data_IF_915923902917
#
_entry.id   IF_915923902917
#
_cell.length_a   1.000
_cell.length_b   1.000
_cell.length_c   1.000
_cell.angle_alpha   90.00
_cell.angle_beta   90.00
_cell.angle_gamma   90.00
#
_symmetry.space_group_name_H-M   'P 1'
#
loop_
_entity.id
_entity.type
_entity.pdbx_description
1 polymer ?
#
# COMPACT_ATOMS: atom_id res chain seq x y z
N UNK A 1 -31.77 12.78 1.77
CA UNK A 1 -29.92 13.32 1.70
C UNK A 1 -29.39 13.04 0.49
N UNK A 2 -29.10 13.29 -0.06
CA UNK A 2 -28.57 13.89 -1.15
C UNK A 2 -27.04 13.16 -1.11
N UNK A 3 -26.90 11.81 -1.58
CA UNK A 3 -25.37 11.55 -1.93
C UNK A 3 -24.29 11.60 -2.60
N UNK A 4 -23.22 12.32 -2.56
CA UNK A 4 -22.36 12.95 -3.41
C UNK A 4 -20.99 12.05 -3.64
N UNK A 5 -20.85 11.41 -4.44
CA UNK A 5 -19.87 10.23 -5.06
C UNK A 5 -18.76 11.42 -5.82
N UNK A 6 -17.65 11.67 -5.16
CA UNK A 6 -16.37 12.02 -5.36
C UNK A 6 -15.79 11.28 -6.64
N UNK A 7 -14.95 11.34 -7.74
CA UNK A 7 -13.46 11.17 -8.49
C UNK A 7 -13.01 11.75 -8.50
N UNK A 8 -11.37 11.38 -8.28
CA UNK A 8 -10.30 12.16 -8.66
C UNK A 8 -9.57 11.48 -10.23
N UNK A 9 -9.18 12.41 -11.25
CA UNK A 9 -8.43 11.18 -12.18
C UNK A 9 -7.24 12.51 -11.90
N UNK A 10 -6.24 11.60 -12.25
CA UNK A 10 -4.38 12.06 -12.45
C UNK A 10 -4.63 12.39 -14.28
N UNK A 11 -4.60 13.77 -14.21
CA UNK A 11 -4.06 13.35 -15.92
C UNK A 11 -2.52 14.59 -15.39
N UNK A 12 -1.66 13.77 -16.31
CA UNK A 12 -0.05 14.37 -16.22
C UNK A 12 0.30 15.37 -17.48
N UNK A 13 -0.57 14.90 -18.59
CA UNK A 13 -0.73 15.29 -19.63
C UNK A 13 -2.13 15.33 -20.63
N UNK A 14 -2.63 16.70 -21.22
CA UNK A 14 -3.68 16.46 -22.61
C UNK A 14 -5.25 16.70 -21.28
N UNK A 15 -6.05 16.37 -21.91
CA UNK A 15 -7.40 16.49 -21.30
C UNK A 15 -7.54 15.31 -20.35
N UNK A 16 -8.66 15.76 -19.22
CA UNK A 16 -9.44 14.41 -18.73
C UNK A 16 -10.35 13.89 -19.05
N UNK A 17 -10.68 12.58 -19.30
CA UNK A 17 -11.62 11.88 -20.17
C UNK A 17 -12.96 12.71 -19.39
N UNK A 18 -13.47 13.20 -20.29
CA UNK A 18 -14.88 13.26 -20.40
C UNK A 18 -16.31 12.65 -20.02
N UNK A 19 -16.30 11.97 -18.76
CA UNK A 19 -17.25 11.31 -18.14
C UNK A 19 -18.29 11.61 -18.00
N UNK A 20 -19.09 12.39 -18.65
CA UNK A 20 -20.23 13.38 -18.17
C UNK A 20 -20.13 13.64 -16.73
N UNK A 21 -19.13 14.25 -16.81
CA UNK A 21 -19.49 14.34 -14.69
C UNK A 21 -19.69 15.99 -14.73
N UNK A 22 -20.63 16.62 -14.00
CA UNK A 22 -20.49 17.89 -13.53
C UNK A 22 -19.56 18.66 -12.85
N UNK A 23 -18.60 19.53 -13.44
CA UNK A 23 -17.40 19.96 -12.67
C UNK A 23 -17.99 21.08 -12.18
N UNK A 24 -17.40 21.74 -11.00
CA UNK A 24 -17.75 22.19 -10.00
C UNK A 24 -17.13 23.77 -10.70
N UNK A 25 -17.37 25.05 -10.48
CA UNK A 25 -16.47 26.09 -10.94
C UNK A 25 -15.74 26.63 -9.79
N UNK A 26 -14.73 27.40 -9.94
CA UNK A 26 -13.46 27.37 -8.76
C UNK A 26 -12.01 26.89 -8.47
N UNK A 27 -11.14 27.83 -7.96
CA UNK A 27 -9.91 27.39 -7.22
C UNK A 27 -10.70 25.92 -5.90
N UNK A 28 -9.75 25.36 -6.07
CA UNK A 28 -9.53 24.62 -4.31
C UNK A 28 -8.41 23.86 -4.03
N UNK A 29 -8.26 24.33 -3.02
CA UNK A 29 -7.09 23.18 -2.27
C UNK A 29 -7.26 22.34 -1.80
N UNK A 30 -6.58 21.21 -1.75
CA UNK A 30 -6.25 19.74 -1.62
C UNK A 30 -5.51 19.52 -0.80
N UNK A 31 -5.29 18.94 0.85
CA UNK A 31 -4.52 18.83 1.48
C UNK A 31 -4.69 16.90 1.85
N UNK A 32 -4.16 16.34 1.78
CA UNK A 32 -4.36 14.22 1.80
C UNK A 32 -3.30 14.10 2.80
N UNK A 33 -3.93 14.09 3.66
CA UNK A 33 -3.74 13.09 4.84
C UNK A 33 -3.64 11.95 4.75
N UNK A 34 -2.94 11.24 6.19
CA UNK A 34 -2.92 9.41 6.32
C UNK A 34 -4.07 9.55 6.42
N UNK A 35 -5.01 9.52 7.38
CA UNK A 35 -6.69 8.97 7.40
C UNK A 35 -7.52 10.06 7.11
N UNK A 36 -7.30 11.10 6.73
CA UNK A 36 -8.16 12.24 6.33
C UNK A 36 -7.98 13.19 5.23
N UNK A 37 -8.97 13.98 4.57
CA UNK A 37 -9.09 14.67 3.00
C UNK A 37 -9.74 16.40 3.43
N UNK A 38 -8.49 16.80 3.64
CA UNK A 38 -8.80 18.43 4.08
C UNK A 38 -9.20 19.49 2.41
N UNK A 39 -10.19 19.49 2.64
CA UNK A 39 -10.74 20.64 1.11
C UNK A 39 -11.26 21.52 1.69
N UNK A 40 -10.51 22.67 1.17
CA UNK A 40 -10.36 24.03 1.02
C UNK A 40 -10.97 24.65 0.00
N UNK A 41 -12.20 26.55 -0.27
CA UNK A 41 -12.48 27.20 -0.96
C UNK A 41 -12.41 28.47 -0.17
N UNK A 42 -12.50 29.19 -1.00
CA UNK A 42 -13.07 30.82 -0.96
C UNK A 42 -14.46 30.50 0.14
N UNK A 43 -15.04 29.51 -0.13
CA UNK A 43 -16.64 29.87 0.81
C UNK A 43 -16.82 29.10 1.76
N UNK A 44 -15.99 27.91 1.56
CA UNK A 44 -16.13 26.70 2.63
C UNK A 44 -14.90 25.75 2.67
N UNK A 45 -14.85 25.58 3.84
CA UNK A 45 -13.56 24.46 4.06
C UNK A 45 -14.15 22.95 4.52
N UNK A 46 -13.90 21.78 4.52
CA UNK A 46 -14.74 20.62 4.63
C UNK A 46 -13.30 19.12 5.18
N UNK A 47 -13.89 18.46 6.16
CA UNK A 47 -12.79 17.71 6.14
C UNK A 47 -13.23 16.32 6.08
N UNK A 48 -12.64 14.76 5.60
CA UNK A 48 -13.09 14.03 5.49
C UNK A 48 -12.27 12.79 5.38
N UNK A 49 -13.06 11.79 6.55
CA UNK A 49 -12.50 10.74 6.72
C UNK A 49 -11.86 9.90 5.58
N UNK A 50 -10.95 9.30 5.32
CA UNK A 50 -10.47 8.31 4.01
C UNK A 50 -10.73 7.48 4.21
N UNK A 51 -11.19 6.36 5.51
CA UNK A 51 -11.31 5.30 6.17
C UNK A 51 -12.12 5.21 6.62
N UNK A 52 -13.56 5.78 6.54
CA UNK A 52 -14.41 6.00 7.55
C UNK A 52 -15.32 4.61 7.83
N UNK A 53 -14.85 3.75 6.78
CA UNK A 53 -15.66 2.48 6.46
C UNK A 53 -14.68 1.10 6.47
N UNK A 54 -13.55 1.19 6.84
CA UNK A 54 -12.60 0.47 6.58
C UNK A 54 -12.65 -0.80 7.92
N UNK A 55 -12.72 -1.97 7.66
CA UNK A 55 -12.02 -2.56 8.34
C UNK A 55 -10.88 -2.86 8.91
N UNK A 56 -10.91 -3.01 9.96
CA UNK A 56 -9.43 -3.11 10.43
C UNK A 56 -9.38 -4.73 10.31
N UNK A 57 -8.18 -4.31 9.61
CA UNK A 57 -7.74 -6.01 8.87
C UNK A 57 -6.34 -5.87 9.67
N UNK A 58 -5.68 -4.95 10.42
CA UNK A 58 -4.52 -5.04 11.04
C UNK A 58 -4.07 -6.78 12.30
N UNK A 59 -5.22 -7.01 12.51
CA UNK A 59 -5.10 -8.47 12.91
C UNK A 59 -4.67 -9.37 12.34
N UNK A 60 -5.60 -9.39 11.10
CA UNK A 60 -5.45 -10.48 9.75
C UNK A 60 -4.30 -10.25 9.44
N UNK A 61 -3.62 -9.29 8.86
CA UNK A 61 -2.39 -8.96 8.57
C UNK A 61 -0.98 -9.46 9.29
N UNK A 62 -1.66 -8.93 10.55
CA UNK A 62 -0.44 -9.13 11.60
C UNK A 62 -0.57 -10.87 11.71
N UNK A 63 -1.06 -11.71 11.48
CA UNK A 63 -1.19 -13.07 11.97
C UNK A 63 -0.70 -13.92 10.25
N UNK A 64 -1.66 -13.33 9.24
CA UNK A 64 -0.25 -13.53 8.15
C UNK A 64 0.75 -13.73 7.95
N UNK A 65 1.32 -12.37 8.61
CA UNK A 65 2.68 -12.16 8.64
C UNK A 65 3.56 -13.05 9.61
N UNK A 66 3.27 -13.46 10.37
CA UNK A 66 3.58 -14.44 11.92
C UNK A 66 3.55 -15.83 11.30
N UNK A 67 2.38 -16.41 10.52
CA UNK A 67 2.40 -17.51 9.40
C UNK A 67 3.42 -17.42 8.50
N UNK A 68 3.73 -16.44 7.62
CA UNK A 68 4.63 -16.44 6.85
C UNK A 68 6.24 -16.23 7.54
N UNK A 69 6.63 -15.46 8.45
CA UNK A 69 7.81 -15.76 9.13
C UNK A 69 7.71 -17.26 9.71
N UNK A 70 7.29 -17.82 10.56
CA UNK A 70 7.56 -18.82 10.70
C UNK A 70 7.94 -19.93 9.49
N UNK A 71 6.70 -20.21 9.21
CA UNK A 71 7.37 -21.18 7.85
C UNK A 71 8.29 -20.74 7.31
N UNK A 72 9.06 -19.24 6.69
CA UNK A 72 10.46 -19.18 6.49
C UNK A 72 11.45 -19.34 7.16
N UNK A 73 11.24 -19.43 8.59
CA UNK A 73 12.28 -20.00 9.06
C UNK A 73 12.21 -21.69 9.50
N UNK A 74 11.13 -21.95 9.62
CA UNK A 74 11.12 -23.58 9.22
C UNK A 74 11.64 -24.21 8.11
N UNK A 75 11.41 -23.75 6.84
CA UNK A 75 12.25 -23.99 5.44
C UNK A 75 13.64 -24.02 5.77
N UNK A 76 13.75 -22.60 6.15
CA UNK A 76 15.39 -22.38 5.82
C UNK A 76 16.19 -22.24 7.63
N UNK A 77 16.48 -23.44 7.85
CA UNK A 77 16.50 -23.11 9.28
C UNK A 77 18.49 -22.87 9.30
N UNK A 78 18.47 -23.77 7.72
CA UNK A 78 20.02 -22.78 7.95
C UNK A 78 20.66 -21.45 8.12
N UNK A 79 19.64 -20.59 7.89
CA UNK A 79 19.50 -18.97 7.71
C UNK A 79 19.42 -18.51 9.01
N UNK A 80 19.28 -19.12 9.87
CA UNK A 80 18.95 -18.62 11.43
C UNK A 80 20.00 -19.29 12.70
N UNK A 81 20.25 -18.50 13.34
CA UNK A 81 20.59 -18.35 14.82
C UNK A 81 19.59 -19.19 15.49
N UNK A 82 20.29 -19.19 17.05
CA UNK A 82 19.20 -20.37 17.64
C UNK A 82 18.69 -18.98 18.81
N UNK A 83 18.75 -18.15 18.86
CA UNK A 83 18.26 -17.08 19.57
C UNK A 83 17.74 -16.56 18.16
N UNK A 84 17.24 -17.10 17.34
CA UNK A 84 16.47 -16.58 16.02
C UNK A 84 16.64 -15.51 15.37
N UNK A 85 17.49 -14.73 15.17
CA UNK A 85 18.46 -13.78 14.13
C UNK A 85 18.99 -14.44 12.93
N UNK A 86 18.60 -13.65 11.87
CA UNK A 86 19.57 -14.37 10.51
C UNK A 86 21.15 -13.91 10.73
N UNK A 87 21.18 -15.05 10.33
CA UNK A 87 22.60 -15.48 9.81
C UNK A 87 23.16 -13.99 9.00
N UNK A 88 25.01 -14.01 8.99
CA UNK A 88 25.36 -13.16 7.94
C UNK A 88 25.68 -14.03 6.80
N UNK A 89 26.38 -13.17 5.51
CA UNK A 89 26.79 -14.18 4.52
C UNK A 89 25.64 -14.16 3.58
N UNK A 90 26.28 -14.97 2.18
CA UNK A 90 25.29 -15.82 1.02
C UNK A 90 23.88 -16.64 1.90
N UNK A 91 22.63 -16.20 1.26
CA UNK A 91 21.78 -17.27 1.42
C UNK A 91 20.79 -17.38 0.66
N UNK A 92 20.59 -19.13 0.63
CA UNK A 92 19.88 -19.65 -0.21
C UNK A 92 18.58 -19.79 0.15
N UNK A 93 17.25 -18.69 -0.62
CA UNK A 93 16.21 -18.60 0.06
C UNK A 93 15.20 -19.63 -0.32
N UNK A 94 14.74 -20.42 0.76
CA UNK A 94 14.03 -21.25 -0.28
C UNK A 94 12.20 -20.78 0.22
N UNK A 95 11.26 -20.51 -0.59
CA UNK A 95 10.15 -19.98 -0.32
C UNK A 95 8.87 -21.35 -0.96
N UNK A 96 7.70 -21.29 0.22
CA UNK A 96 7.05 -22.05 0.27
C UNK A 96 5.96 -22.00 -0.72
N UNK A 97 5.27 -22.71 -1.39
CA UNK A 97 4.51 -22.58 -2.12
C UNK A 97 3.48 -21.77 -2.20
N UNK A 98 2.72 -21.57 -0.97
CA UNK A 98 1.79 -20.11 -0.36
C UNK A 98 2.05 -18.71 -0.42
N UNK A 99 3.53 -19.00 -0.28
CA UNK A 99 4.18 -17.33 -0.34
C UNK A 99 4.19 -16.40 -1.54
N UNK A 100 4.43 -17.25 -2.65
CA UNK A 100 4.51 -16.80 -3.79
C UNK A 100 3.10 -16.52 -4.74
N UNK A 101 2.37 -16.21 -3.94
CA UNK A 101 1.27 -15.81 -3.94
C UNK A 101 1.03 -14.11 -3.82
N UNK A 102 1.52 -13.78 -2.62
CA UNK A 102 1.08 -12.71 -1.91
C UNK A 102 2.28 -11.31 -2.42
N UNK A 103 3.23 -11.87 -2.83
CA UNK A 103 4.72 -11.23 -3.71
C UNK A 103 4.33 -10.42 -4.40
N UNK A 104 3.33 -10.37 -5.40
CA UNK A 104 2.44 -9.65 -6.22
C UNK A 104 1.92 -8.71 -6.00
N UNK A 105 2.72 -7.57 -5.16
CA UNK A 105 2.56 -6.20 -5.24
C UNK A 105 3.28 -5.27 -3.75
N UNK A 106 4.30 -5.42 -4.77
CA UNK A 106 5.59 -4.09 -3.77
C UNK A 106 6.71 -4.41 -4.93
N UNK A 107 6.92 -3.97 -5.81
CA UNK A 107 8.42 -3.95 -6.73
C UNK A 107 8.93 -2.99 -6.30
N UNK A 108 9.85 -3.58 -5.33
CA UNK A 108 11.38 -2.88 -4.38
C UNK A 108 12.41 -3.49 -5.46
N UNK A 109 12.80 -2.98 -6.22
CA UNK A 109 14.14 -3.38 -7.11
C UNK A 109 15.45 -3.83 -6.11
N UNK A 110 15.93 -4.81 -5.75
CA UNK A 110 17.58 -4.48 -5.66
C UNK A 110 18.30 -4.95 -6.95
N UNK A 111 19.50 -3.86 -6.76
CA UNK A 111 20.20 -4.20 -7.65
C UNK A 111 21.31 -5.35 -8.08
N UNK A 112 20.99 -5.66 -9.10
CA UNK A 112 22.59 -7.03 -9.78
C UNK A 112 23.52 -6.38 -9.62
N UNK A 113 24.33 -6.65 -8.39
CA UNK A 113 25.86 -6.35 -9.10
C UNK A 113 26.64 -6.85 -9.70
N UNK A 114 27.22 -6.45 -10.55
CA UNK A 114 28.23 -7.09 -12.19
C UNK A 114 28.80 -8.68 -11.80
N UNK A 115 28.60 -9.11 -12.64
CA UNK A 115 29.52 -9.98 -13.02
C UNK A 115 31.06 -9.52 -12.99
N UNK A 116 32.06 -10.05 -12.57
CA UNK A 116 33.22 -10.40 -13.06
C UNK A 116 33.79 -12.27 -12.45
#
# INVERSE_FOLDING_TARGET
METYVFFADLVIAGSPPSRGRKLGRGKVGLDIGTATLAVSSLKKVALFNLAEEVKDLAKEIRLAQRRMDRAKRAINPGNYHENGTVKKGRKGWQLSKPLSKTTCEGKGTEPQAGRH
#
